data_IF_660416978369
#
_entry.id   IF_660416978369
#
_cell.length_a   1.000
_cell.length_b   1.000
_cell.length_c   1.000
_cell.angle_alpha   90.00
_cell.angle_beta   90.00
_cell.angle_gamma   90.00
#
_symmetry.space_group_name_H-M   'P 1'
#
loop_
_entity.id
_entity.type
_entity.pdbx_description
1 polymer ?
#
# COMPACT_ATOMS: atom_id res chain seq x y z
N UNK A 1 13.94 -27.64 21.30
CA UNK A 1 14.13 -26.98 19.79
C UNK A 1 13.66 -27.74 18.86
N UNK A 2 12.16 -28.35 18.41
CA UNK A 2 11.77 -28.86 16.96
C UNK A 2 12.66 -28.44 15.97
N UNK A 3 13.44 -29.43 15.37
CA UNK A 3 14.03 -28.85 13.75
C UNK A 3 13.17 -28.74 13.28
N UNK A 4 12.50 -28.17 12.18
CA UNK A 4 11.93 -28.27 10.98
C UNK A 4 12.02 -28.62 10.19
N UNK A 5 12.00 -29.95 9.29
CA UNK A 5 12.40 -30.80 8.25
C UNK A 5 12.86 -29.66 7.13
N UNK A 6 13.79 -30.01 6.68
CA UNK A 6 14.69 -29.70 5.32
C UNK A 6 13.45 -29.63 4.03
N UNK A 7 13.22 -28.44 3.30
CA UNK A 7 12.51 -28.14 2.32
C UNK A 7 13.11 -29.29 1.31
N UNK A 8 11.75 -30.11 0.84
CA UNK A 8 12.30 -30.64 -0.46
C UNK A 8 12.42 -29.68 -1.64
N UNK A 9 13.56 -30.61 -2.94
CA UNK A 9 13.68 -29.58 -4.21
C UNK A 9 11.94 -28.82 -4.56
N UNK A 10 11.06 -29.43 -4.85
CA UNK A 10 9.96 -29.46 -4.68
C UNK A 10 9.69 -27.59 -3.88
N UNK A 11 9.41 -28.01 -2.68
CA UNK A 11 9.26 -26.91 -1.94
C UNK A 11 10.17 -25.54 -2.03
N UNK A 12 11.50 -25.76 -2.51
CA UNK A 12 12.36 -24.77 -3.44
C UNK A 12 11.92 -23.93 -4.56
N UNK A 13 10.76 -24.48 -5.38
CA UNK A 13 10.21 -24.08 -6.49
C UNK A 13 9.60 -22.68 -6.12
N UNK A 14 9.01 -22.03 -6.92
CA UNK A 14 8.54 -20.69 -6.93
C UNK A 14 7.17 -21.40 -7.41
N UNK A 15 6.25 -20.49 -6.52
CA UNK A 15 4.76 -21.03 -6.50
C UNK A 15 4.34 -19.92 -7.80
N UNK A 16 3.79 -20.47 -9.35
CA UNK A 16 3.15 -19.11 -10.33
C UNK A 16 2.27 -18.27 -9.34
N UNK A 17 1.36 -18.95 -8.34
CA UNK A 17 0.14 -18.38 -7.94
C UNK A 17 0.38 -18.21 -6.07
N UNK A 18 1.27 -17.40 -5.50
CA UNK A 18 1.59 -17.74 -4.32
C UNK A 18 0.73 -17.21 -3.10
N UNK A 19 -0.59 -16.64 -4.12
CA UNK A 19 -1.56 -16.09 -2.85
C UNK A 19 -3.16 -16.72 -3.66
N UNK A 20 -3.21 -17.59 -4.04
CA UNK A 20 -4.11 -18.44 -4.65
C UNK A 20 -5.12 -18.33 -3.46
N UNK A 21 -6.50 -18.34 -3.62
CA UNK A 21 -7.63 -17.92 -2.26
C UNK A 21 -7.35 -17.03 -1.50
N UNK A 22 -6.23 -16.37 -1.52
CA UNK A 22 -5.92 -15.31 -0.29
C UNK A 22 -6.90 -13.67 -0.84
N UNK A 23 -7.48 -12.87 -0.01
CA UNK A 23 -8.12 -11.93 -0.26
C UNK A 23 -7.22 -10.40 -0.04
N UNK A 24 -7.12 -9.61 -0.81
CA UNK A 24 -6.85 -8.80 -0.37
C UNK A 24 -7.01 -7.22 -0.76
N UNK A 25 -7.16 -6.08 0.46
CA UNK A 25 -7.79 -4.64 -0.29
C UNK A 25 -6.30 -3.37 -0.26
N UNK A 26 -6.38 -2.81 -1.36
CA UNK A 26 -5.82 -1.76 -1.64
C UNK A 26 -6.31 -0.75 -1.80
N UNK A 27 -5.69 0.30 -0.78
CA UNK A 27 -6.15 1.50 -0.37
C UNK A 27 -5.34 2.14 -1.62
N UNK A 28 -6.11 3.67 -2.07
CA UNK A 28 -6.21 4.54 -3.53
C UNK A 28 -5.45 4.15 -4.06
N UNK A 29 -6.52 2.97 -5.00
CA UNK A 29 -6.24 2.32 -6.78
C UNK A 29 -7.09 2.86 -7.71
N UNK A 30 -7.46 4.30 -7.29
CA UNK A 30 -8.49 4.79 -8.48
C UNK A 30 -7.65 5.46 -9.94
N UNK A 31 -6.26 5.10 -10.28
CA UNK A 31 -5.81 5.72 -11.16
C UNK A 31 -5.06 4.68 -11.59
N UNK A 32 -4.85 4.38 -12.84
CA UNK A 32 -3.66 3.55 -13.44
C UNK A 32 -2.55 3.61 -13.46
N UNK A 33 -2.21 4.92 -13.78
CA UNK A 33 -0.61 5.41 -13.45
C UNK A 33 -0.22 5.65 -12.01
N UNK A 34 -1.20 5.28 -10.96
CA UNK A 34 -0.77 4.93 -9.60
C UNK A 34 -0.09 3.80 -9.03
N UNK A 35 0.43 3.48 -7.86
CA UNK A 35 1.25 2.24 -7.58
C UNK A 35 0.29 1.15 -6.71
N UNK A 36 -1.13 1.67 -6.31
CA UNK A 36 -2.08 1.06 -5.81
C UNK A 36 -2.58 0.30 -7.03
N UNK A 37 -2.63 0.47 -8.09
CA UNK A 37 -2.95 0.45 -9.11
C UNK A 37 -1.86 -1.20 -9.51
N UNK A 38 -0.96 -0.25 -9.78
CA UNK A 38 0.24 -1.69 -9.84
C UNK A 38 0.38 -2.68 -9.06
N UNK A 39 0.26 -2.36 -7.70
CA UNK A 39 -0.26 -3.40 -6.67
C UNK A 39 -1.22 -4.40 -6.92
N UNK A 40 -2.16 -3.76 -6.64
CA UNK A 40 -3.54 -4.57 -7.10
C UNK A 40 -3.42 -5.67 -8.27
N UNK A 41 -2.89 -5.00 -9.57
CA UNK A 41 -2.70 -6.03 -10.69
C UNK A 41 -1.82 -7.18 -10.09
N UNK A 42 -0.52 -6.73 -9.75
CA UNK A 42 0.15 -7.76 -9.45
C UNK A 42 -0.67 -8.86 -8.19
N UNK A 43 -0.93 -8.65 -6.58
CA UNK A 43 -1.38 -9.30 -5.75
C UNK A 43 -2.68 -10.09 -7.28
N UNK A 44 -3.21 -9.44 -8.10
CA UNK A 44 -4.19 -10.28 -8.84
C UNK A 44 -3.94 -11.72 -9.59
N UNK A 45 -2.27 -10.78 -10.42
CA UNK A 45 -1.55 -11.71 -11.32
C UNK A 45 -1.29 -13.01 -10.60
N UNK A 46 -1.03 -13.08 -8.89
CA UNK A 46 -0.29 -13.72 -8.16
C UNK A 46 -1.85 -14.65 -7.39
N UNK A 47 -2.84 -14.85 -7.74
CA UNK A 47 -4.01 -15.34 -7.15
C UNK A 47 -5.01 -14.58 -6.55
N UNK A 48 -5.11 -13.73 -6.04
CA UNK A 48 -5.48 -13.22 -5.29
C UNK A 48 -7.06 -12.75 -5.56
N UNK A 49 -7.87 -12.71 -4.36
CA UNK A 49 -9.08 -12.16 -5.28
C UNK A 49 -8.29 -10.44 -4.67
N UNK A 50 -9.10 -9.35 -5.33
CA UNK A 50 -8.71 -7.99 -4.82
C UNK A 50 -9.78 -7.04 -4.47
N UNK A 51 -10.16 -6.52 -3.48
CA UNK A 51 -11.04 -5.32 -3.09
C UNK A 51 -9.88 -3.66 -3.59
N UNK A 52 -10.76 -2.92 -4.50
CA UNK A 52 -10.05 -1.51 -5.24
C UNK A 52 -10.95 -0.79 -4.04
N UNK A 53 -10.14 -0.07 -3.08
CA UNK A 53 -10.47 1.23 -2.57
C UNK A 53 -10.18 2.52 -3.48
N UNK A 54 -11.13 3.24 -3.68
CA UNK A 54 -11.09 4.71 -4.35
C UNK A 54 -11.61 5.96 -3.76
N UNK A 55 -10.75 7.03 -3.93
CA UNK A 55 -11.61 8.37 -3.45
C UNK A 55 -11.26 9.34 -4.85
N UNK A 56 -12.17 9.06 -5.91
CA UNK A 56 -12.08 9.81 -7.13
C UNK A 56 -12.26 11.19 -7.07
N UNK A 57 -13.00 11.43 -5.79
CA UNK A 57 -13.37 13.30 -5.76
C UNK A 57 -11.82 13.86 -5.77
N UNK A 58 -10.58 13.29 -4.66
CA UNK A 58 -9.33 13.80 -4.90
C UNK A 58 -8.50 13.87 -6.07
N UNK A 59 -8.54 12.91 -6.61
CA UNK A 59 -7.85 12.63 -7.79
C UNK A 59 -8.44 13.95 -8.59
N UNK A 60 -9.99 14.36 -9.41
CA UNK A 60 -10.78 15.33 -9.87
C UNK A 60 -10.12 16.62 -9.63
N UNK A 61 -9.42 16.52 -7.80
CA UNK A 61 -9.40 18.09 -7.83
C UNK A 61 -8.00 18.28 -8.01
N UNK A 62 -6.85 17.02 -8.46
CA UNK A 62 -5.43 17.55 -8.72
C UNK A 62 -5.27 17.72 -10.09
N UNK A 63 -4.09 18.18 -10.84
CA UNK A 63 -3.45 18.41 -11.98
C UNK A 63 -3.99 17.14 -13.19
N UNK A 64 -3.77 16.35 -12.49
CA UNK A 64 -3.53 14.70 -12.77
C UNK A 64 -3.98 13.85 -13.76
N UNK A 65 -6.00 14.65 -12.82
CA UNK A 65 -7.10 14.26 -12.98
C UNK A 65 -7.74 12.82 -12.45
N UNK A 66 -8.91 11.93 -12.90
CA UNK A 66 -9.51 10.66 -12.39
C UNK A 66 -9.38 10.02 -13.75
N UNK A 67 -9.22 8.85 -13.39
CA UNK A 67 -9.70 7.52 -14.26
C UNK A 67 -10.90 6.92 -13.99
N UNK A 68 -11.47 6.29 -15.12
CA UNK A 68 -12.77 5.73 -15.00
C UNK A 68 -12.79 4.76 -14.12
N UNK A 69 -13.54 4.07 -13.25
CA UNK A 69 -13.46 3.55 -11.85
C UNK A 69 -13.34 2.07 -12.66
N UNK A 70 -14.36 2.42 -13.69
CA UNK A 70 -14.85 0.85 -14.19
C UNK A 70 -13.60 0.59 -15.18
N UNK A 71 -13.04 1.34 -15.70
CA UNK A 71 -11.22 0.71 -16.62
C UNK A 71 -10.51 0.30 -15.75
N UNK A 72 -9.96 0.84 -14.22
CA UNK A 72 -9.23 0.81 -13.14
C UNK A 72 -9.48 -0.85 -12.75
N UNK A 73 -10.86 -1.06 -12.65
CA UNK A 73 -11.21 -2.41 -11.87
C UNK A 73 -11.64 -3.68 -13.19
N UNK A 74 -11.62 -3.32 -14.62
CA UNK A 74 -11.67 -3.86 -15.50
C UNK A 74 -9.74 -4.41 -15.86
N UNK A 75 -8.70 -3.39 -15.83
CA UNK A 75 -7.22 -3.42 -15.96
C UNK A 75 -6.73 -4.40 -14.38
N UNK A 76 -7.70 -4.12 -13.59
CA UNK A 76 -6.96 -5.50 -12.55
C UNK A 76 -7.83 -6.95 -13.02
N UNK A 77 -8.62 -6.59 -13.32
CA UNK A 77 -9.36 -8.22 -13.83
C UNK A 77 -8.96 -9.05 -14.41
N UNK A 78 -8.47 -8.15 -15.19
CA UNK A 78 -7.23 -8.42 -16.88
C UNK A 78 -6.17 -9.72 -16.23
N UNK A 79 -5.62 -8.97 -15.36
CA UNK A 79 -4.40 -9.53 -14.65
C UNK A 79 -4.56 -10.60 -13.87
N UNK A 80 -5.82 -11.37 -13.75
CA UNK A 80 -6.43 -12.20 -12.51
C UNK A 80 -5.51 -13.65 -13.57
N UNK A 81 -4.52 -13.85 -12.34
CA UNK A 81 -3.94 -15.01 -12.40
C UNK A 81 -4.77 -16.70 -12.01
N UNK A 82 -5.85 -16.47 -11.04
CA UNK A 82 -6.38 -17.27 -10.95
C UNK A 82 -7.94 -17.21 -11.24
N UNK A 83 -8.68 -17.98 -12.06
CA UNK A 83 -10.17 -18.12 -12.88
C UNK A 83 -10.96 -17.92 -11.54
N UNK A 84 -10.85 -18.72 -10.44
CA UNK A 84 -11.46 -18.66 -9.35
C UNK A 84 -11.48 -16.90 -8.25
N UNK A 85 -10.31 -16.31 -8.44
CA UNK A 85 -10.25 -15.05 -8.15
C UNK A 85 -11.33 -13.74 -8.57
N UNK A 86 -11.85 -12.74 -7.80
CA UNK A 86 -12.60 -12.09 -8.30
C UNK A 86 -11.94 -10.59 -7.59
N UNK A 87 -12.08 -9.69 -8.73
CA UNK A 87 -11.77 -7.82 -8.58
C UNK A 87 -13.34 -7.32 -8.43
N UNK A 88 -13.36 -6.79 -6.97
CA UNK A 88 -14.70 -5.74 -6.66
C UNK A 88 -13.76 -4.42 -6.39
N UNK A 89 -14.28 -3.59 -6.31
CA UNK A 89 -14.11 -2.02 -6.10
C UNK A 89 -15.45 -1.48 -5.38
N UNK A 90 -14.90 -0.27 -4.60
CA UNK A 90 -15.98 0.55 -3.44
C UNK A 90 -15.11 2.23 -3.18
N UNK A 91 -15.82 3.26 -2.99
CA UNK A 91 -15.49 4.10 -2.88
C UNK A 91 -15.36 4.50 -1.11
N UNK A 92 -14.43 5.78 -0.70
CA UNK A 92 -14.44 5.51 0.76
C UNK A 92 -13.77 7.23 0.91
N UNK A 93 -14.23 7.59 1.79
CA UNK A 93 -13.63 8.73 2.14
C UNK A 93 -12.86 8.64 3.28
N UNK A 94 -11.62 8.40 3.21
CA UNK A 94 -10.35 8.18 4.26
C UNK A 94 -10.53 9.27 5.79
N UNK A 95 -10.64 10.73 5.26
CA UNK A 95 -10.39 11.34 6.24
C UNK A 95 -11.77 11.86 7.27
N UNK A 96 -12.47 10.72 6.88
CA UNK A 96 -14.13 10.29 7.65
C UNK A 96 -13.46 9.28 8.69
N UNK A 97 -13.45 9.43 9.98
CA UNK A 97 -13.12 7.96 11.29
C UNK A 97 -14.03 7.11 11.25
N UNK A 98 -14.99 7.17 9.94
CA UNK A 98 -15.71 6.09 10.71
C UNK A 98 -15.57 5.02 9.34
N UNK A 99 -15.31 5.74 8.31
CA UNK A 99 -15.16 4.75 6.82
C UNK A 99 -13.94 3.78 6.68
N UNK A 100 -12.49 3.85 7.84
CA UNK A 100 -11.83 2.57 7.78
C UNK A 100 -12.41 1.20 8.56
N UNK A 101 -13.36 1.29 9.26
CA UNK A 101 -14.24 -0.08 9.73
C UNK A 101 -14.68 -0.24 8.95
N UNK A 102 -16.00 0.50 8.50
CA UNK A 102 -16.94 -0.01 7.19
C UNK A 102 -16.08 -0.29 5.65
N UNK A 103 -14.86 -0.16 5.26
CA UNK A 103 -14.43 -0.24 4.33
C UNK A 103 -13.75 -1.84 4.80
N UNK A 104 -13.18 -1.89 5.57
CA UNK A 104 -12.55 -3.72 5.88
C UNK A 104 -13.98 -4.51 6.34
N UNK A 105 -15.24 -4.09 6.90
CA UNK A 105 -16.31 -4.33 6.51
C UNK A 105 -17.01 -5.21 4.98
N UNK A 106 -17.13 -4.07 4.53
CA UNK A 106 -17.40 -4.44 3.21
C UNK A 106 -16.63 -5.03 2.20
N UNK A 107 -15.29 -4.76 2.19
CA UNK A 107 -14.21 -5.05 1.52
C UNK A 107 -13.69 -7.20 2.11
N UNK A 108 -14.43 -7.41 3.17
CA UNK A 108 -14.43 -8.68 3.75
C UNK A 108 -15.54 -9.41 3.11
N UNK A 109 -16.52 -8.99 3.55
CA UNK A 109 -18.10 -9.46 2.64
C UNK A 109 -17.88 -9.50 1.33
N UNK A 110 -17.35 -8.86 0.62
CA UNK A 110 -17.74 -8.54 -0.88
C UNK A 110 -16.27 -9.40 -1.60
N UNK A 111 -15.45 -9.94 -0.62
CA UNK A 111 -14.10 -11.52 -0.60
C UNK A 111 -14.53 -12.54 -0.41
N UNK A 112 -15.90 -12.72 0.30
CA UNK A 112 -16.59 -14.09 0.81
C UNK A 112 -15.93 -14.00 2.25
N UNK A 113 -15.89 -12.87 3.03
CA UNK A 113 -15.97 -12.89 4.59
C UNK A 113 -14.66 -12.99 5.00
N UNK A 114 -13.42 -13.22 4.48
CA UNK A 114 -12.26 -12.90 4.52
C UNK A 114 -11.17 -12.09 4.14
N UNK A 115 -10.23 -11.06 4.97
CA UNK A 115 -9.70 -10.26 4.15
C UNK A 115 -8.25 -10.64 5.02
N UNK A 116 -7.10 -11.16 4.43
CA UNK A 116 -5.56 -11.64 4.45
C UNK A 116 -4.66 -10.95 4.01
N UNK A 117 -4.82 -10.26 3.51
CA UNK A 117 -3.76 -8.53 3.13
C UNK A 117 -4.60 -7.34 2.97
N UNK A 118 -3.81 -6.27 3.55
CA UNK A 118 -4.24 -4.88 3.74
C UNK A 118 -3.21 -4.22 3.26
N UNK A 119 -3.37 -3.56 2.50
CA UNK A 119 -2.09 -2.98 1.52
C UNK A 119 -2.88 -1.22 1.26
N UNK A 120 -2.36 0.06 2.85
CA UNK A 120 -2.45 1.15 3.11
C UNK A 120 -1.64 1.95 2.11
N UNK A 121 -1.93 2.29 0.67
CA UNK A 121 -1.55 2.57 0.13
C UNK A 121 -1.65 4.52 -0.56
N UNK A 122 -3.07 4.57 -0.41
CA UNK A 122 -3.66 6.15 -0.32
C UNK A 122 -2.48 7.18 1.05
N UNK A 123 -2.67 7.80 0.18
CA UNK A 123 -2.21 9.26 0.31
C UNK A 123 -3.07 10.60 -0.07
N UNK A 124 -3.01 11.64 0.91
CA UNK A 124 -3.80 13.13 0.64
C UNK A 124 -2.36 13.42 -0.15
N UNK A 125 -2.51 14.55 -1.50
CA UNK A 125 -1.64 15.13 -2.36
C UNK A 125 -2.12 16.63 -2.49
N UNK A 126 -0.80 17.27 -1.76
CA UNK A 126 -1.52 19.03 -2.32
C UNK A 126 -1.80 19.65 -0.97
N UNK A 127 -2.26 20.74 -0.60
CA UNK A 127 -2.76 21.01 0.57
C UNK A 127 -1.79 21.28 1.47
N UNK A 128 -0.42 21.39 1.24
CA UNK A 128 0.83 21.36 2.11
C UNK A 128 1.90 22.38 1.85
N UNK A 129 2.65 22.62 2.56
CA UNK A 129 3.51 24.07 2.59
C UNK A 129 4.94 23.97 3.21
N UNK A 130 5.71 24.52 3.11
CA UNK A 130 7.22 24.84 4.05
C UNK A 130 6.63 25.58 5.49
N UNK A 131 8.13 26.19 6.13
CA UNK A 131 7.25 26.12 7.31
C UNK A 131 6.64 27.86 7.64
N UNK A 132 6.96 28.45 6.57
CA UNK A 132 6.29 29.95 6.65
C UNK A 132 5.02 29.44 5.73
N UNK A 133 4.24 28.77 5.34
CA UNK A 133 3.33 28.43 5.03
C UNK A 133 2.07 27.12 5.34
N UNK A 134 2.64 26.65 6.37
CA UNK A 134 2.34 25.78 6.85
C UNK A 134 0.84 25.99 7.77
N UNK A 135 -0.49 25.54 7.53
CA UNK A 135 -1.01 25.64 9.00
C UNK A 135 -2.05 24.98 9.45
N UNK A 136 -2.57 25.00 10.35
CA UNK A 136 -3.43 23.89 11.17
C UNK A 136 -4.09 22.87 10.51
N UNK A 137 -4.68 23.26 9.54
CA UNK A 137 -5.58 22.68 8.47
C UNK A 137 -5.18 21.91 7.43
N UNK A 138 -4.04 22.25 7.14
CA UNK A 138 -3.14 20.89 6.28
C UNK A 138 -2.88 20.16 7.09
N UNK A 139 -2.03 20.54 8.21
CA UNK A 139 -1.64 19.38 9.43
C UNK A 139 -2.64 18.40 9.56
N UNK A 140 -3.61 18.75 10.24
CA UNK A 140 -5.48 18.49 10.60
C UNK A 140 -5.48 17.62 9.18
N UNK A 141 -5.63 17.72 8.11
CA UNK A 141 -5.65 16.86 6.58
C UNK A 141 -4.85 16.08 6.37
N UNK A 142 -3.82 16.34 6.55
CA UNK A 142 -3.10 15.13 6.30
C UNK A 142 -3.27 14.03 7.37
N UNK A 143 -3.17 14.79 8.86
CA UNK A 143 -2.92 13.66 9.79
C UNK A 143 -3.92 12.53 9.24
N UNK A 144 -5.43 13.53 9.19
CA UNK A 144 -6.91 12.54 9.02
C UNK A 144 -6.26 11.41 8.24
N UNK A 145 -6.13 11.86 6.86
CA UNK A 145 -5.51 10.27 5.99
C UNK A 145 -4.78 9.87 6.14
N UNK A 146 -3.56 10.38 5.79
CA UNK A 146 -2.58 9.76 5.80
C UNK A 146 -1.53 8.86 6.96
N UNK A 147 -2.27 9.23 8.08
CA UNK A 147 -1.94 8.36 9.24
C UNK A 147 -3.04 7.81 10.49
N UNK A 148 -3.99 8.96 10.78
CA UNK A 148 -4.91 8.27 11.72
C UNK A 148 -6.16 7.51 10.45
N UNK A 149 -6.23 7.54 9.47
CA UNK A 149 -6.69 6.45 8.80
C UNK A 149 -6.27 5.41 8.71
N UNK A 150 -4.93 5.26 8.73
CA UNK A 150 -4.08 4.44 8.19
C UNK A 150 -4.04 2.93 9.47
N UNK A 151 -3.87 3.89 10.68
CA UNK A 151 -4.11 3.30 12.10
C UNK A 151 -5.71 2.68 12.50
N UNK A 152 -6.49 3.48 11.89
CA UNK A 152 -7.77 2.66 12.50
C UNK A 152 -8.04 1.70 11.04
N UNK A 153 -7.46 1.60 10.16
CA UNK A 153 -7.74 0.56 8.85
C UNK A 153 -7.00 -0.97 9.68
N UNK A 154 -6.00 -0.45 10.40
CA UNK A 154 -5.05 -1.45 11.15
C UNK A 154 -5.58 -2.27 12.03
N UNK A 155 -6.35 -1.60 13.24
CA UNK A 155 -6.86 -1.55 13.94
C UNK A 155 -8.32 -2.36 13.41
N UNK A 156 -9.11 -2.06 12.45
CA UNK A 156 -10.16 -2.72 11.98
C UNK A 156 -9.85 -3.73 11.17
N UNK A 157 -9.19 -4.18 11.03
CA UNK A 157 -8.43 -5.00 9.87
C UNK A 157 -8.16 -6.16 11.05
N UNK A 158 -7.23 -5.88 12.23
CA UNK A 158 -6.93 -6.88 13.09
C UNK A 158 -8.18 -7.55 14.04
N UNK A 159 -9.44 -6.86 14.64
CA UNK A 159 -10.66 -7.12 15.21
C UNK A 159 -11.39 -7.86 14.06
N UNK A 160 -11.19 -7.70 12.31
CA UNK A 160 -11.82 -8.78 11.39
C UNK A 160 -11.37 -9.87 11.86
N UNK A 161 -9.44 -9.91 11.42
CA UNK A 161 -9.20 -10.94 11.78
C UNK A 161 -8.79 -11.73 13.37
N UNK A 162 -9.28 -11.18 13.96
CA UNK A 162 -9.39 -11.72 15.55
C UNK A 162 -10.83 -12.84 15.40
N UNK A 163 -12.05 -12.19 14.80
CA UNK A 163 -12.97 -13.09 14.65
C UNK A 163 -13.21 -14.24 13.38
N UNK A 164 -12.02 -14.55 13.22
CA UNK A 164 -11.75 -15.70 11.91
C UNK A 164 -11.62 -16.71 12.70
N UNK A 165 -11.69 -17.98 11.97
CA UNK A 165 -12.10 -19.75 12.40
C UNK A 165 -9.84 -19.05 12.63
N UNK A 166 -9.69 -20.34 13.90
CA UNK A 166 -8.70 -21.18 14.03
C UNK A 166 -8.20 -21.44 12.76
N UNK A 167 -6.66 -21.48 13.09
CA UNK A 167 -5.86 -21.83 11.61
C UNK A 167 -5.80 -21.06 10.24
N UNK A 168 -6.52 -20.02 10.51
CA UNK A 168 -6.60 -18.96 8.73
C UNK A 168 -5.51 -18.45 9.22
N UNK A 169 -4.64 -18.58 8.08
CA UNK A 169 -3.27 -18.57 7.32
C UNK A 169 -3.00 -16.93 7.85
N UNK A 170 -1.96 -16.94 8.18
CA UNK A 170 -1.02 -15.31 8.91
C UNK A 170 -1.98 -13.78 7.76
N UNK A 171 -1.72 -13.11 8.98
CA UNK A 171 -2.22 -11.69 7.62
C UNK A 171 -0.63 -11.03 7.38
N UNK A 172 -1.04 -10.20 6.45
CA UNK A 172 -0.30 -9.22 6.16
C UNK A 172 -0.59 -7.72 5.68
N UNK A 173 -0.12 -6.73 6.30
CA UNK A 173 0.08 -5.48 6.43
C UNK A 173 1.23 -4.94 5.43
N UNK A 174 0.86 -4.16 4.64
CA UNK A 174 2.42 -3.17 4.24
C UNK A 174 1.28 -1.89 4.45
N UNK A 175 2.14 -0.75 4.44
CA UNK A 175 1.98 0.83 4.42
C UNK A 175 2.88 1.37 3.64
N UNK A 176 2.79 2.49 3.31
CA UNK A 176 3.24 3.44 2.52
C UNK A 176 4.10 4.54 3.07
N UNK A 177 5.52 4.94 3.52
CA UNK A 177 5.97 6.12 3.57
C UNK A 177 6.65 6.75 2.44
N UNK A 178 7.48 7.35 2.74
CA UNK A 178 8.12 8.26 1.47
C UNK A 178 10.09 8.79 1.94
N UNK A 179 10.50 8.81 1.37
CA UNK A 179 11.82 9.47 1.49
C UNK A 179 12.20 10.79 1.91
N UNK A 180 11.26 11.08 3.84
CA UNK A 180 11.39 12.83 4.06
C UNK A 180 12.66 12.61 4.75
N UNK A 181 13.12 11.40 5.76
CA UNK A 181 14.38 10.85 5.98
C UNK A 181 15.49 10.59 5.43
N UNK A 182 15.45 11.27 4.45
CA UNK A 182 16.43 10.85 3.62
C UNK A 182 17.01 12.24 2.76
N UNK A 183 18.09 12.56 2.62
CA UNK A 183 18.76 13.75 1.69
C UNK A 183 18.84 15.44 2.24
N UNK A 184 17.96 15.48 1.57
CA UNK A 184 17.57 17.45 1.81
C UNK A 184 15.95 17.26 2.18
N UNK A 185 15.61 16.34 2.58
CA UNK A 185 14.50 16.05 3.52
C UNK A 185 12.92 16.39 2.34
N UNK A 186 11.98 17.22 2.71
CA UNK A 186 10.93 17.75 1.75
C UNK A 186 10.65 18.57 1.99
N UNK A 187 11.23 20.07 2.08
CA UNK A 187 11.22 20.97 2.76
C UNK A 187 9.88 21.82 2.59
N UNK A 188 9.50 21.45 1.50
CA UNK A 188 7.65 22.10 1.04
C UNK A 188 6.17 21.21 0.76
N UNK A 189 6.80 20.28 1.62
CA UNK A 189 5.83 19.34 1.98
C UNK A 189 5.70 18.40 3.42
N UNK A 190 5.56 19.13 4.70
CA UNK A 190 6.06 19.45 6.10
C UNK A 190 4.87 18.97 6.32
N UNK A 191 3.54 18.36 5.85
CA UNK A 191 2.12 17.96 6.38
C UNK A 191 2.62 16.72 6.20
N UNK A 192 3.04 16.28 4.74
CA UNK A 192 3.27 14.68 3.75
C UNK A 192 4.35 14.46 4.82
N UNK A 193 5.52 15.03 4.80
CA UNK A 193 7.14 14.25 5.23
C UNK A 193 6.72 14.18 7.31
N UNK A 194 5.79 14.76 7.75
CA UNK A 194 5.54 14.78 9.27
C UNK A 194 4.57 13.47 9.32
N UNK A 195 3.43 12.78 8.36
CA UNK A 195 2.52 11.90 8.95
C UNK A 195 3.10 10.53 8.05
N UNK A 196 4.55 10.63 6.77
CA UNK A 196 4.97 9.44 6.22
C UNK A 196 6.00 9.25 7.53
N UNK A 197 6.72 10.03 8.20
CA UNK A 197 7.70 10.01 9.42
C UNK A 197 7.06 8.94 10.38
N UNK A 198 5.73 9.33 10.70
CA UNK A 198 4.84 8.97 11.76
C UNK A 198 4.76 7.12 11.24
N UNK A 199 4.63 7.19 10.08
CA UNK A 199 4.26 5.92 9.40
C UNK A 199 5.12 4.57 9.93
N UNK A 200 6.43 5.51 9.28
CA UNK A 200 7.57 4.74 9.16
C UNK A 200 8.20 4.36 10.78
N UNK A 201 8.02 5.44 11.95
CA UNK A 201 8.34 5.87 13.43
C UNK A 201 7.54 4.40 13.74
N UNK A 202 6.16 4.10 13.58
CA UNK A 202 5.15 2.86 14.37
C UNK A 202 5.67 1.90 13.39
N UNK A 203 6.05 1.55 12.63
CA UNK A 203 5.68 0.61 11.76
C UNK A 203 5.92 -0.88 12.50
N UNK A 204 7.43 -0.62 13.80
CA UNK A 204 8.04 -1.85 14.40
C UNK A 204 7.32 -1.66 15.25
N UNK A 205 6.25 -1.00 16.19
CA UNK A 205 5.59 -1.00 17.30
C UNK A 205 4.43 -1.85 16.82
N UNK A 206 3.87 -2.18 15.60
CA UNK A 206 2.62 -2.27 15.27
C UNK A 206 3.24 -3.54 14.91
N UNK A 207 4.41 -4.13 14.13
CA UNK A 207 4.81 -5.63 14.02
C UNK A 207 5.06 -6.32 15.31
N UNK A 208 5.24 -5.70 16.56
CA UNK A 208 5.58 -6.57 17.52
C UNK A 208 4.41 -6.29 18.00
N UNK A 209 3.40 -5.64 18.20
CA UNK A 209 1.93 -6.00 18.74
C UNK A 209 1.17 -6.79 18.40
N UNK A 210 1.47 -6.77 16.76
CA UNK A 210 0.34 -8.00 16.03
C UNK A 210 1.32 -9.31 15.58
N UNK A 211 2.25 -9.39 16.64
CA UNK A 211 2.96 -10.75 15.99
C UNK A 211 2.02 -11.96 16.84
N UNK A 212 1.72 -11.67 17.58
CA UNK A 212 0.67 -13.09 18.55
C UNK A 212 -0.57 -13.21 18.12
N UNK A 213 -1.04 -12.28 16.89
CA UNK A 213 -2.06 -12.49 15.70
C UNK A 213 -1.32 -12.85 14.67
N UNK A 214 -0.38 -13.15 14.31
CA UNK A 214 0.02 -13.78 13.12
C UNK A 214 0.49 -12.87 12.37
N UNK A 215 0.71 -11.70 12.11
CA UNK A 215 0.10 -10.94 11.04
C UNK A 215 1.58 -9.46 11.00
N UNK A 216 2.18 -9.88 10.08
CA UNK A 216 3.26 -8.72 9.62
C UNK A 216 2.65 -7.73 9.23
N UNK A 217 3.77 -7.17 9.52
CA UNK A 217 3.31 -5.10 9.39
C UNK A 217 4.68 -4.81 8.94
N UNK A 218 4.98 -4.40 7.66
CA UNK A 218 5.95 -3.58 7.10
C UNK A 218 5.15 -2.51 6.24
N UNK A 219 6.35 -1.46 5.79
CA UNK A 219 6.37 -0.26 5.50
C UNK A 219 7.56 -0.23 3.97
N UNK A 220 6.56 0.22 3.61
CA UNK A 220 7.46 0.66 2.03
C UNK A 220 7.93 2.30 1.88
N UNK A 221 8.87 2.69 1.68
CA UNK A 221 9.52 3.92 0.38
C UNK A 221 9.72 3.05 -0.59
N UNK A 222 8.39 3.96 -1.45
CA UNK A 222 8.59 3.42 -3.07
C UNK A 222 9.90 4.15 -4.01
N UNK A 223 10.21 5.42 -3.07
CA UNK A 223 11.36 6.49 -3.83
C UNK A 223 10.73 7.15 -5.11
N UNK A 224 10.65 8.29 -5.78
CA UNK A 224 10.08 8.27 -6.89
C UNK A 224 10.01 7.84 -7.88
N UNK A 225 8.34 7.68 -8.12
CA UNK A 225 7.35 6.95 -9.15
C UNK A 225 6.76 7.59 -9.84
N UNK A 226 7.17 7.52 -10.95
CA UNK A 226 6.13 8.47 -12.41
C UNK A 226 5.04 7.61 -12.24
N UNK A 227 3.98 8.57 -11.40
CA UNK A 227 2.58 8.19 -11.55
C UNK A 227 2.15 9.34 -12.34
N UNK A 228 2.61 10.45 -13.01
CA UNK A 228 2.25 11.32 -13.83
C UNK A 228 1.96 12.94 -12.71
N UNK A 229 2.51 12.96 -11.66
CA UNK A 229 2.24 14.30 -10.45
C UNK A 229 3.23 15.31 -11.33
N UNK A 230 4.98 15.33 -11.72
CA UNK A 230 5.48 15.48 -11.66
C UNK A 230 5.88 15.78 -13.63
N UNK A 231 6.34 16.80 -13.79
CA UNK A 231 6.20 16.92 -15.19
C UNK A 231 7.47 18.38 -15.59
N UNK A 232 7.89 18.17 -16.92
CA UNK A 232 8.86 19.13 -16.94
C UNK A 232 10.53 19.45 -16.50
N UNK A 233 10.54 20.59 -15.86
CA UNK A 233 11.81 20.91 -15.00
C UNK A 233 12.51 19.50 -14.07
N UNK A 234 10.91 19.73 -13.50
CA UNK A 234 10.99 19.58 -11.67
C UNK A 234 10.96 17.63 -12.50
N UNK A 235 10.26 17.09 -13.50
CA UNK A 235 10.63 15.38 -13.88
C UNK A 235 11.62 15.42 -14.17
N UNK A 236 12.88 16.40 -14.42
CA UNK A 236 14.27 15.76 -15.67
C UNK A 236 15.25 15.96 -14.23
N UNK A 237 15.16 17.06 -13.56
CA UNK A 237 15.92 17.11 -12.47
C UNK A 237 15.62 15.76 -11.30
N UNK A 238 14.69 15.48 -11.16
CA UNK A 238 14.44 14.31 -10.42
C UNK A 238 15.16 12.94 -11.01
N UNK A 239 15.13 12.99 -12.61
CA UNK A 239 15.74 11.53 -13.29
C UNK A 239 17.08 11.63 -13.62
N UNK A 240 17.65 12.85 -12.80
CA UNK A 240 18.82 13.39 -13.20
C UNK A 240 19.63 12.68 -11.50
N UNK A 241 19.22 12.56 -10.44
CA UNK A 241 19.19 12.08 -9.19
C UNK A 241 19.65 10.07 -9.16
N UNK A 242 18.68 9.49 -10.05
CA UNK A 242 18.49 8.35 -10.45
C UNK A 242 19.85 7.90 -11.25
N UNK A 243 20.36 6.52 -10.55
CA UNK A 243 21.67 6.09 -11.76
C UNK A 243 21.74 5.89 -13.14
N UNK A 244 20.00 5.21 -13.32
CA UNK A 244 19.40 5.29 -14.67
C UNK A 244 19.09 6.14 -15.39
N UNK A 245 19.10 7.26 -14.95
CA UNK A 245 18.30 8.63 -15.21
C UNK A 245 17.00 8.87 -16.12
N UNK A 246 16.54 7.47 -14.57
CA UNK A 246 14.88 7.33 -15.12
C UNK A 246 14.06 7.23 -13.79
N UNK A 247 12.96 7.85 -13.56
CA UNK A 247 12.23 7.63 -12.54
C UNK A 247 12.02 6.17 -12.59
N UNK A 248 11.17 5.42 -11.70
CA UNK A 248 10.57 4.59 -10.95
C UNK A 248 8.98 4.33 -11.73
N UNK A 249 8.86 3.05 -12.32
CA UNK A 249 7.78 3.23 -12.88
C UNK A 249 6.61 2.41 -11.77
N UNK A 250 5.37 2.82 -11.74
CA UNK A 250 4.22 2.12 -10.52
C UNK A 250 4.50 0.39 -10.55
N UNK A 251 5.10 -0.46 -11.31
CA UNK A 251 5.49 -1.75 -10.98
C UNK A 251 6.57 -1.97 -10.25
N UNK A 252 7.76 -1.06 -10.13
CA UNK A 252 9.09 -1.47 -9.18
C UNK A 252 8.69 -1.58 -7.73
N UNK A 253 7.87 -0.74 -6.99
CA UNK A 253 7.67 -1.13 -5.98
C UNK A 253 6.29 -2.13 -5.57
N UNK A 254 5.72 -2.26 -6.08
CA UNK A 254 4.51 -3.32 -6.13
C UNK A 254 5.28 -4.53 -6.44
N UNK A 255 6.15 -5.07 -6.88
CA UNK A 255 6.81 -6.01 -6.67
C UNK A 255 7.18 -6.56 -5.62
N UNK A 256 8.00 -5.50 -4.58
CA UNK A 256 8.22 -5.70 -3.44
C UNK A 256 7.23 -6.25 -2.82
N UNK A 257 5.90 -5.26 -2.95
CA UNK A 257 4.84 -5.21 -1.73
C UNK A 257 3.69 -6.86 -2.08
N UNK A 258 3.36 -6.71 -3.60
CA UNK A 258 3.19 -8.30 -3.67
C UNK A 258 4.44 -9.22 -3.13
N UNK A 259 5.08 -9.25 -3.19
CA UNK A 259 6.42 -9.99 -2.59
C UNK A 259 6.01 -10.26 -0.86
N UNK A 260 6.22 -9.27 -0.68
CA UNK A 260 5.76 -8.75 1.10
C UNK A 260 4.33 -9.86 1.39
N UNK A 261 3.02 -10.07 0.50
CA UNK A 261 2.41 -10.34 0.84
C UNK A 261 2.34 -11.68 0.62
N UNK A 262 3.03 -12.58 -0.06
CA UNK A 262 3.09 -13.76 0.42
C UNK A 262 3.78 -14.83 1.48
N UNK A 263 3.91 -15.72 1.52
CA UNK A 263 4.10 -16.92 2.14
C UNK A 263 5.70 -16.32 2.71
N UNK A 264 6.15 -16.26 1.25
CA UNK A 264 7.76 -16.15 1.45
C UNK A 264 8.54 -15.02 2.06
N UNK A 265 8.16 -14.26 2.33
CA UNK A 265 7.99 -12.78 2.97
C UNK A 265 7.90 -12.81 4.71
N UNK A 266 7.06 -14.29 5.28
CA UNK A 266 6.13 -14.35 5.91
C UNK A 266 7.46 -14.45 7.57
N UNK A 267 8.59 -14.41 7.65
CA UNK A 267 9.56 -14.20 8.16
C UNK A 267 9.86 -12.47 8.33
N UNK A 268 9.89 -11.49 7.68
CA UNK A 268 10.07 -10.18 7.45
C UNK A 268 8.85 -9.31 7.93
N UNK A 269 9.06 -9.09 9.08
CA UNK A 269 8.07 -7.90 9.98
C UNK A 269 8.61 -6.94 10.84
N UNK A 270 8.15 -5.13 10.46
CA UNK A 270 8.37 -4.42 11.67
C UNK A 270 10.30 -3.72 10.29
N UNK A 271 9.84 -3.73 8.77
CA UNK A 271 10.94 -3.34 8.53
C UNK A 271 10.24 -1.79 7.86
N UNK A 272 11.42 -0.98 7.87
CA UNK A 272 10.81 0.00 6.74
C UNK A 272 11.65 -0.21 5.64
N UNK A 273 11.09 -0.75 4.31
CA UNK A 273 12.01 -0.96 3.34
C UNK A 273 12.47 -0.19 2.26
N UNK A 274 13.30 0.38 1.43
CA UNK A 274 13.58 1.23 0.20
C UNK A 274 13.49 0.54 -0.76
N UNK A 275 12.70 1.15 -1.94
CA UNK A 275 12.41 0.39 -3.04
C UNK A 275 12.36 1.68 -3.89
N UNK A 276 13.88 2.55 -4.18
CA UNK A 276 13.90 3.57 -4.60
C UNK A 276 14.95 3.68 -5.70
N UNK A 277 15.63 2.00 -6.20
CA UNK A 277 16.11 1.90 -7.28
C UNK A 277 17.67 3.05 -7.62
N UNK A 278 17.91 3.19 -5.96
CA UNK A 278 19.37 3.90 -5.64
C UNK A 278 19.04 4.90 -5.81
N UNK A 279 17.77 5.74 -5.90
CA UNK A 279 18.03 7.32 -6.27
C UNK A 279 18.59 8.57 -4.97
N UNK A 280 19.56 8.58 -5.55
CA UNK A 280 20.14 9.69 -4.69
C UNK A 280 20.03 11.37 -4.16
N UNK A 281 19.75 11.02 -2.79
CA UNK A 281 19.09 11.86 -1.95
C UNK A 281 20.13 13.22 -1.59
#
# INVERSE_FOLDING_TARGET
>A
MRRLPQPTPVDLRRDPLPLRGRTALVTGASRRAGIGHAVARRLAAYGASVYLHHHVPHDVAMPWGSDRIEEVTASVRAALGDPGARVVDGPGDLSDPAVPAQLIATAASALGGRLDVLVANHALSGSDGNLDTIDAGMLDAHWAVDTRSVLLLVQAYVRHRAALPPRTPGGRVVTMTSGQDHGGGMPGELAYALQKGALASVTRTLATTLAEHAITVNTVNPGPVDTGYATGETYDAVAALFPGGSWGVPDDPARLIAWLATDEAGWITGQVIDSEGGFRH
#
